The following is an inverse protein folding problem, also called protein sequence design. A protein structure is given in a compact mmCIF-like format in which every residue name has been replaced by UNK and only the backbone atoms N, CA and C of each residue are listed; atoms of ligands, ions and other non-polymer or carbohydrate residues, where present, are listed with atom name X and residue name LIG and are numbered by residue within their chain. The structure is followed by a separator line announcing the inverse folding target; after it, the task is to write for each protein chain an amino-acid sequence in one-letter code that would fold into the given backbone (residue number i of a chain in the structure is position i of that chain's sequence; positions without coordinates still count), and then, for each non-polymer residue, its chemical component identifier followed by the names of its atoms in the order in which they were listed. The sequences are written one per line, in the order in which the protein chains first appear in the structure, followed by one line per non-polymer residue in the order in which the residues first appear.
data_IF_273510104686
#
_entry.id   IF_273510104686
#
_cell.length_a   1.000
_cell.length_b   1.000
_cell.length_c   1.000
_cell.angle_alpha   90.00
_cell.angle_beta   90.00
_cell.angle_gamma   90.00
#
_symmetry.space_group_name_H-M   'P 1'
#
loop_
_entity.id
_entity.type
_entity.pdbx_description
1 polymer ?
#
# COMPACT_ATOMS: atom_id res chain seq x y z
N UNK A 1 -54.99 17.30 22.80
CA UNK A 1 -54.53 17.54 24.42
C UNK A 1 -55.29 16.51 25.22
N UNK A 2 -55.03 15.56 25.06
CA UNK A 2 -55.24 14.84 26.88
C UNK A 2 -54.52 14.69 27.93
N UNK A 3 -54.16 15.87 28.60
CA UNK A 3 -53.30 16.21 29.82
C UNK A 3 -53.62 14.52 30.60
N UNK A 4 -52.31 14.27 30.75
CA UNK A 4 -52.08 12.85 31.90
C UNK A 4 -52.85 13.17 33.11
N UNK A 5 -53.41 11.93 33.58
CA UNK A 5 -54.48 12.09 34.45
C UNK A 5 -54.05 12.79 36.05
N UNK A 6 -54.87 13.52 36.98
CA UNK A 6 -54.12 14.34 37.66
C UNK A 6 -53.71 13.64 38.95
N UNK A 7 -53.54 12.66 38.93
CA UNK A 7 -52.77 11.61 39.85
C UNK A 7 -51.34 11.59 39.71
N UNK A 8 -50.91 11.59 38.32
CA UNK A 8 -49.60 11.82 38.18
C UNK A 8 -48.90 13.29 38.17
N UNK A 9 -50.11 14.40 38.41
CA UNK A 9 -49.44 15.53 38.64
C UNK A 9 -49.09 15.67 39.66
N UNK A 10 -49.78 15.38 40.75
CA UNK A 10 -49.64 15.19 42.49
C UNK A 10 -48.18 14.75 42.88
N UNK A 11 -47.99 13.26 42.00
CA UNK A 11 -46.75 12.89 42.17
C UNK A 11 -45.40 13.03 41.76
N UNK A 12 -45.86 14.16 40.38
CA UNK A 12 -44.29 14.99 40.42
C UNK A 12 -44.37 16.32 41.14
N UNK A 13 -45.13 16.95 41.93
CA UNK A 13 -45.11 17.61 42.36
C UNK A 13 -44.45 17.40 44.53
N UNK A 14 -44.72 16.27 44.69
CA UNK A 14 -44.24 15.63 46.19
C UNK A 14 -43.11 15.41 45.97
N UNK A 15 -42.02 15.06 45.08
CA UNK A 15 -40.62 14.56 44.68
C UNK A 15 -39.85 15.12 43.57
N UNK A 16 -39.07 16.13 43.65
CA UNK A 16 -38.62 16.99 42.65
C UNK A 16 -37.02 16.20 42.32
N UNK A 17 -36.98 15.41 42.91
CA UNK A 17 -35.84 14.34 42.31
C UNK A 17 -35.92 13.10 42.02
N UNK A 18 -37.42 12.73 41.63
CA UNK A 18 -38.04 11.88 40.98
C UNK A 18 -38.43 12.49 39.56
N UNK A 19 -38.70 13.90 39.21
CA UNK A 19 -38.91 14.13 37.88
C UNK A 19 -37.38 14.79 37.47
N UNK A 20 -36.48 15.01 38.08
CA UNK A 20 -35.41 15.41 37.55
C UNK A 20 -34.45 14.57 36.96
N UNK A 21 -35.02 13.00 37.68
CA UNK A 21 -34.39 11.51 37.15
C UNK A 21 -35.12 11.41 35.87
N UNK A 22 -36.28 12.15 35.98
CA UNK A 22 -37.27 11.50 34.42
C UNK A 22 -36.65 12.14 33.48
N UNK A 23 -36.44 13.80 33.13
CA UNK A 23 -35.87 14.66 32.58
C UNK A 23 -34.75 14.43 32.59
N UNK A 24 -33.67 14.17 33.25
CA UNK A 24 -32.40 13.74 32.77
C UNK A 24 -32.10 12.62 32.02
N UNK A 25 -33.14 11.43 31.93
CA UNK A 25 -33.47 10.18 31.92
C UNK A 25 -33.70 10.51 30.30
N UNK A 26 -34.67 11.20 29.92
CA UNK A 26 -35.39 12.29 28.52
C UNK A 26 -34.41 12.93 27.79
N UNK A 27 -33.78 13.50 28.22
CA UNK A 27 -32.47 14.50 28.05
C UNK A 27 -31.23 13.40 27.44
N UNK A 28 -31.04 12.33 28.26
CA UNK A 28 -29.77 11.57 27.49
C UNK A 28 -30.73 10.93 26.73
N UNK A 29 -31.57 10.36 26.04
CA UNK A 29 -32.21 9.49 25.46
C UNK A 29 -32.10 10.51 24.66
N UNK A 30 -32.54 11.61 24.08
CA UNK A 30 -32.39 12.94 22.97
C UNK A 30 -30.76 12.41 22.74
N UNK A 31 -29.99 12.74 23.82
CA UNK A 31 -28.48 13.01 23.35
C UNK A 31 -27.89 12.02 22.40
N UNK A 32 -28.59 10.84 22.96
CA UNK A 32 -27.86 9.35 22.26
C UNK A 32 -28.98 9.18 20.89
N UNK A 33 -30.05 9.68 20.55
CA UNK A 33 -30.60 10.02 19.91
C UNK A 33 -30.30 10.59 18.30
N UNK A 34 -29.70 11.70 18.69
CA UNK A 34 -29.38 12.95 18.39
C UNK A 34 -27.22 12.39 17.87
N UNK A 35 -26.75 11.71 18.83
CA UNK A 35 -25.51 11.11 18.63
C UNK A 35 -25.67 9.77 17.28
N UNK A 36 -26.16 9.02 17.68
CA UNK A 36 -26.85 8.37 16.90
C UNK A 36 -27.22 8.35 15.49
N UNK A 37 -27.97 9.42 14.99
CA UNK A 37 -28.14 10.35 13.71
C UNK A 37 -27.43 11.21 13.30
N UNK A 38 -26.35 11.84 13.86
CA UNK A 38 -25.55 12.44 13.46
C UNK A 38 -24.47 11.60 12.94
N UNK A 39 -23.59 10.18 14.22
CA UNK A 39 -23.14 9.64 13.56
C UNK A 39 -23.26 8.60 12.04
N UNK A 40 -24.48 8.31 12.31
CA UNK A 40 -25.12 7.54 10.82
C UNK A 40 -25.65 8.24 9.96
N UNK A 41 -25.65 9.97 10.27
CA UNK A 41 -25.58 10.69 8.69
C UNK A 41 -23.88 11.09 8.18
N UNK A 42 -22.88 11.07 9.00
CA UNK A 42 -21.31 11.00 8.81
C UNK A 42 -20.84 9.74 8.06
N UNK A 43 -21.50 8.54 8.32
CA UNK A 43 -21.24 7.30 7.87
C UNK A 43 -21.74 7.00 6.85
N UNK A 44 -22.95 8.02 5.83
CA UNK A 44 -24.31 7.49 4.54
C UNK A 44 -23.35 8.27 3.89
N UNK A 45 -22.59 9.63 4.61
CA UNK A 45 -22.13 10.73 3.69
C UNK A 45 -20.82 10.60 3.22
N UNK A 46 -19.94 9.94 4.38
CA UNK A 46 -18.48 8.61 4.05
C UNK A 46 -18.90 8.17 2.75
N UNK A 47 -20.02 6.93 3.14
CA UNK A 47 -19.91 5.83 1.87
C UNK A 47 -20.70 6.39 0.84
N UNK A 48 -21.24 7.32 0.82
CA UNK A 48 -21.65 7.99 -0.59
C UNK A 48 -20.57 8.66 -1.55
N UNK A 49 -19.49 9.57 -0.53
CA UNK A 49 -18.47 10.38 -1.34
C UNK A 49 -17.56 9.21 -1.92
N UNK A 50 -17.38 7.86 -1.18
CA UNK A 50 -17.00 6.83 -2.13
C UNK A 50 -17.29 6.47 -2.84
N UNK A 51 -18.41 6.13 -3.00
CA UNK A 51 -19.63 5.24 -4.16
C UNK A 51 -19.11 6.28 -5.10
N UNK A 52 -19.60 7.49 -4.87
CA UNK A 52 -19.22 8.27 -6.18
C UNK A 52 -17.94 8.35 -6.58
N UNK A 53 -17.18 8.53 -5.93
CA UNK A 53 -15.46 8.32 -6.15
C UNK A 53 -14.95 7.34 -7.07
N UNK A 54 -15.62 6.40 -6.42
CA UNK A 54 -15.18 5.07 -7.11
C UNK A 54 -15.98 4.53 -8.87
N UNK A 55 -17.24 5.92 -8.64
CA UNK A 55 -18.50 5.44 -9.66
C UNK A 55 -17.35 6.50 -10.88
N UNK A 56 -17.07 7.69 -10.91
CA UNK A 56 -15.88 8.51 -11.61
C UNK A 56 -14.99 8.10 -12.25
N UNK A 57 -14.09 7.26 -11.03
CA UNK A 57 -12.72 6.64 -11.45
C UNK A 57 -13.29 5.56 -12.99
N UNK A 58 -14.07 4.58 -12.18
CA UNK A 58 -14.70 3.61 -13.45
C UNK A 58 -14.96 4.13 -14.53
N UNK A 59 -15.31 4.99 -14.68
CA UNK A 59 -15.75 5.82 -15.83
C UNK A 59 -14.55 6.46 -16.91
N UNK A 60 -13.47 6.74 -16.02
CA UNK A 60 -12.62 7.80 -17.01
C UNK A 60 -10.91 6.65 -16.91
N UNK A 61 -11.17 5.28 -18.19
CA UNK A 61 -10.60 4.52 -18.33
C UNK A 61 -8.96 4.86 -19.10
N UNK A 62 -8.74 5.98 -19.43
CA UNK A 62 -7.26 5.96 -20.00
C UNK A 62 -5.91 5.84 -19.75
N UNK A 63 -6.31 5.07 -18.39
CA UNK A 63 -4.31 4.76 -17.63
C UNK A 63 -4.56 3.06 -17.66
N UNK A 64 -2.99 2.34 -17.57
CA UNK A 64 -3.18 1.31 -17.89
C UNK A 64 -2.93 0.81 -16.10
N UNK A 65 -2.81 1.41 -15.18
CA UNK A 65 -3.13 1.00 -13.82
C UNK A 65 -3.75 2.26 -13.24
N UNK A 66 -4.24 2.04 -12.21
CA UNK A 66 -4.92 3.01 -10.85
C UNK A 66 -4.42 2.24 -9.76
N UNK A 67 -3.77 3.64 -9.13
CA UNK A 67 -3.54 3.54 -7.85
C UNK A 67 -4.24 4.54 -6.98
N UNK A 68 -4.57 4.07 -5.87
CA UNK A 68 -5.18 4.95 -4.71
C UNK A 68 -4.38 4.95 -3.10
N UNK A 69 -4.68 6.04 -3.36
CA UNK A 69 -3.75 6.76 -1.80
C UNK A 69 -4.63 6.68 -0.69
N UNK A 70 -5.42 5.95 0.33
CA UNK A 70 -6.35 5.87 1.37
C UNK A 70 -5.82 6.80 2.36
N UNK A 71 -6.42 7.12 2.95
CA UNK A 71 -6.17 8.03 4.18
C UNK A 71 -4.66 7.55 5.04
N UNK A 72 -4.08 8.69 5.56
CA UNK A 72 -2.33 8.35 6.06
C UNK A 72 -2.50 8.83 7.60
N UNK A 73 -3.13 7.92 8.44
CA UNK A 73 -3.52 8.64 10.07
C UNK A 73 -2.28 9.21 10.86
N UNK A 74 -2.64 10.65 10.80
CA UNK A 74 -1.21 11.22 11.26
C UNK A 74 -0.61 11.95 10.51
N UNK A 75 -0.75 11.35 8.79
CA UNK A 75 -0.77 12.66 8.12
C UNK A 75 -1.45 13.57 7.72
N UNK A 76 -1.50 14.65 7.75
CA UNK A 76 -1.67 15.55 6.80
C UNK A 76 -2.59 15.74 5.46
N UNK A 77 -3.53 16.94 5.32
CA UNK A 77 -3.97 16.56 3.94
C UNK A 77 -2.94 16.98 2.19
N UNK A 78 -1.99 17.71 3.24
CA UNK A 78 -0.72 17.71 2.21
C UNK A 78 0.09 16.55 1.71
N UNK A 79 0.23 15.71 2.29
CA UNK A 79 1.32 14.37 2.63
C UNK A 79 0.77 13.80 1.49
N UNK A 80 -0.27 13.37 1.84
CA UNK A 80 -1.18 12.72 0.59
C UNK A 80 -1.31 13.20 -1.30
N UNK A 81 -1.01 14.28 -0.99
CA UNK A 81 -0.57 15.17 -2.28
C UNK A 81 0.67 14.91 -2.60
N UNK A 82 1.71 15.39 -1.55
CA UNK A 82 2.92 14.87 -2.06
C UNK A 82 3.34 13.30 -2.62
N UNK A 83 2.81 12.77 -1.64
CA UNK A 83 2.84 10.57 -1.91
C UNK A 83 1.99 10.66 -3.63
N UNK A 84 1.43 11.36 -3.56
CA UNK A 84 0.66 11.66 -5.11
C UNK A 84 1.56 11.93 -6.24
N UNK A 85 2.32 13.38 -5.97
CA UNK A 85 2.99 13.52 -7.07
C UNK A 85 4.35 13.08 -7.19
N UNK A 86 5.09 12.39 -5.98
CA UNK A 86 6.20 11.80 -5.98
C UNK A 86 6.00 10.08 -7.14
N UNK A 87 4.98 9.60 -6.86
CA UNK A 87 3.93 8.45 -7.33
C UNK A 87 4.38 8.83 -9.09
N UNK A 88 3.22 9.38 -8.96
CA UNK A 88 3.31 10.18 -10.95
C UNK A 88 4.71 10.20 -11.42
N UNK A 89 5.58 11.45 -10.77
CA UNK A 89 6.77 11.40 -11.12
C UNK A 89 7.89 10.60 -11.39
N UNK A 90 7.58 9.38 -10.84
CA UNK A 90 8.96 8.34 -10.95
C UNK A 90 8.19 6.71 -11.22
N UNK A 91 6.69 6.62 -11.14
CA UNK A 91 6.00 5.78 -11.60
C UNK A 91 6.47 5.07 -13.14
N UNK A 92 6.39 5.92 -13.96
CA UNK A 92 6.73 5.79 -15.08
C UNK A 92 8.25 4.45 -15.53
N UNK A 93 9.42 5.39 -14.72
CA UNK A 93 10.32 4.20 -14.42
C UNK A 93 10.41 3.09 -14.26
N UNK A 94 9.63 2.57 -13.17
CA UNK A 94 9.20 1.35 -13.43
C UNK A 94 8.20 0.59 -13.51
N UNK A 95 7.87 0.61 -14.76
CA UNK A 95 5.87 0.48 -15.70
C UNK A 95 6.46 0.24 -16.94
N UNK A 96 7.98 0.28 -17.34
CA UNK A 96 7.91 0.48 -18.80
C UNK A 96 7.20 2.05 -19.26
N UNK A 97 7.62 2.82 -18.69
CA UNK A 97 6.48 4.22 -19.46
C UNK A 97 5.00 4.01 -19.39
N UNK A 98 4.53 3.00 -19.02
CA UNK A 98 2.99 2.82 -18.99
C UNK A 98 2.19 3.93 -17.94
N UNK A 99 1.49 4.66 -18.42
CA UNK A 99 0.62 5.75 -17.67
C UNK A 99 -0.48 5.25 -16.54
N UNK A 100 -0.15 5.30 -15.54
CA UNK A 100 -0.68 5.46 -14.23
C UNK A 100 -1.23 6.85 -13.70
N UNK A 101 -2.37 6.46 -13.61
CA UNK A 101 -3.29 7.26 -12.71
C UNK A 101 -3.44 7.06 -11.08
N UNK A 102 -3.13 8.14 -10.83
CA UNK A 102 -2.71 7.80 -8.96
C UNK A 102 -4.31 8.90 -8.20
N UNK A 103 -5.00 8.97 -7.37
CA UNK A 103 -6.07 9.34 -6.82
C UNK A 103 -6.16 9.09 -5.15
N UNK A 104 -6.38 10.06 -5.02
CA UNK A 104 -6.64 10.37 -3.59
C UNK A 104 -8.06 9.64 -2.75
N UNK A 105 -8.09 8.66 -2.20
CA UNK A 105 -9.36 7.77 -2.32
C UNK A 105 -9.59 7.99 -0.87
N UNK A 106 -11.09 8.67 -0.52
CA UNK A 106 -11.34 8.74 0.93
C UNK A 106 -11.77 7.55 2.15
N UNK A 107 -11.10 6.62 1.69
CA UNK A 107 -10.96 5.46 2.52
C UNK A 107 -10.07 5.11 3.79
N UNK A 108 -10.65 4.91 5.15
CA UNK A 108 -9.83 5.13 6.45
C UNK A 108 -10.03 3.61 6.86
N UNK A 109 -8.72 2.97 6.34
CA UNK A 109 -8.62 1.53 6.86
C UNK A 109 -7.35 1.70 8.21
N UNK A 110 -7.40 0.45 9.26
CA UNK A 110 -6.60 0.28 10.58
C UNK A 110 -5.73 0.10 9.63
N UNK A 111 -4.12 0.41 10.26
CA UNK A 111 -2.68 -0.06 10.63
C UNK A 111 -2.55 -1.01 10.87
N UNK A 112 -2.30 -2.15 11.44
CA UNK A 112 -1.73 -3.59 11.86
C UNK A 112 -0.53 -3.88 11.42
N UNK A 113 0.16 -4.20 12.74
CA UNK A 113 1.60 -4.96 12.49
C UNK A 113 1.47 -6.02 12.24
N UNK A 114 2.24 -6.81 11.39
CA UNK A 114 2.31 -8.43 10.76
C UNK A 114 2.08 -9.09 12.06
N UNK A 115 2.68 -8.79 13.15
CA UNK A 115 1.99 -9.85 14.31
C UNK A 115 1.05 -10.14 14.52
N UNK A 116 0.11 -9.18 14.58
CA UNK A 116 -0.99 -9.19 14.79
C UNK A 116 -2.10 -9.92 13.96
N UNK A 117 -3.11 -11.03 14.67
CA UNK A 117 -3.98 -12.30 14.53
C UNK A 117 -4.42 -11.83 13.73
N UNK A 118 -4.61 -13.34 12.62
CA UNK A 118 -4.70 -13.40 11.69
C UNK A 118 -5.91 -12.67 11.12
N UNK A 119 -7.63 -12.93 11.55
CA UNK A 119 -8.74 -12.74 11.83
C UNK A 119 -8.86 -10.90 10.80
N UNK A 120 -8.72 -9.92 12.21
CA UNK A 120 -8.74 -8.55 12.21
C UNK A 120 -7.68 -8.34 10.60
N UNK A 121 -6.34 -8.68 10.68
CA UNK A 121 -5.94 -8.42 9.41
C UNK A 121 -6.62 -8.77 7.99
N UNK A 122 -7.13 -10.11 7.91
CA UNK A 122 -7.87 -10.71 6.87
C UNK A 122 -9.22 -9.46 6.88
N UNK A 123 -9.66 -9.09 7.80
CA UNK A 123 -10.87 -8.42 7.57
C UNK A 123 -10.44 -6.99 6.88
N UNK A 124 -9.49 -6.15 7.40
CA UNK A 124 -9.00 -4.87 6.81
C UNK A 124 -8.54 -5.06 5.42
N UNK A 125 -8.16 -6.68 4.95
CA UNK A 125 -7.66 -7.06 3.62
C UNK A 125 -8.81 -6.63 2.99
N UNK A 126 -10.00 -7.58 3.28
CA UNK A 126 -11.08 -7.48 2.41
C UNK A 126 -12.18 -6.19 2.53
N UNK A 127 -11.79 -5.25 2.77
CA UNK A 127 -12.38 -4.04 3.35
C UNK A 127 -11.60 -3.09 1.66
N UNK A 128 -10.08 -3.20 2.09
CA UNK A 128 -9.44 -2.47 0.55
C UNK A 128 -9.29 -3.36 -0.32
N UNK A 129 -9.71 -4.80 -0.58
CA UNK A 129 -9.85 -4.95 -1.91
C UNK A 129 -11.73 -4.25 -2.51
N UNK A 130 -12.56 -4.52 -1.50
CA UNK A 130 -14.10 -4.36 -2.19
C UNK A 130 -13.57 -2.71 -2.24
N UNK A 131 -13.27 -2.07 -1.76
CA UNK A 131 -12.56 -0.49 -2.67
C UNK A 131 -11.77 -0.49 -4.00
N UNK A 132 -10.69 -1.48 -3.95
CA UNK A 132 -10.39 -1.11 -5.26
C UNK A 132 -11.73 -2.16 -6.43
N UNK A 133 -12.14 -3.56 -6.09
CA UNK A 133 -13.15 -3.67 -7.23
C UNK A 133 -14.06 -2.79 -7.38
N UNK A 134 -14.71 -1.56 -6.64
CA UNK A 134 -15.67 -1.33 -6.78
C UNK A 134 -15.64 0.38 -7.51
N UNK A 135 -13.99 0.62 -7.54
CA UNK A 135 -13.57 1.61 -8.41
C UNK A 135 -12.90 1.62 -9.46
N UNK A 136 -13.01 0.03 -10.02
CA UNK A 136 -11.82 -0.51 -10.89
C UNK A 136 -10.27 -0.61 -10.74
N UNK A 137 -10.30 -0.08 -9.26
CA UNK A 137 -8.57 -0.06 -9.43
C UNK A 137 -7.79 -1.16 -9.08
N UNK A 138 -6.05 -0.95 -9.49
CA UNK A 138 -5.40 -2.12 -9.44
C UNK A 138 -4.49 -2.41 -8.12
N UNK A 139 -4.34 -1.40 -7.27
CA UNK A 139 -3.63 -1.43 -6.50
C UNK A 139 -3.87 -0.29 -5.41
N UNK A 140 -3.89 -0.51 -3.56
CA UNK A 140 -4.08 0.97 -3.31
C UNK A 140 -3.20 0.65 -1.68
N UNK A 141 -2.66 1.85 -1.31
CA UNK A 141 -1.81 2.17 -0.16
C UNK A 141 -2.62 2.66 0.84
N UNK A 142 -2.41 2.59 1.83
CA UNK A 142 -3.04 3.23 3.35
C UNK A 142 -1.74 2.93 4.36
N UNK A 143 -1.73 3.87 5.03
CA UNK A 143 -0.79 3.49 6.57
C UNK A 143 -0.96 5.07 7.73
N UNK A 144 -0.56 4.85 8.43
CA UNK A 144 -0.16 6.04 9.21
C UNK A 144 1.25 6.35 9.66
N UNK A 145 1.65 7.39 10.28
CA UNK A 145 2.87 8.09 10.65
C UNK A 145 2.98 7.60 11.79
N UNK A 146 4.29 6.92 12.04
CA UNK A 146 4.48 6.37 13.43
C UNK A 146 5.42 7.53 14.02
N UNK A 147 5.31 7.17 15.61
CA UNK A 147 6.45 7.97 16.70
C UNK A 147 7.21 8.95 16.28
N UNK A 148 7.94 7.94 15.48
CA UNK A 148 9.86 7.95 15.19
C UNK A 148 9.60 9.03 13.63
N UNK A 149 8.25 9.77 13.59
CA UNK A 149 7.85 10.19 12.03
C UNK A 149 8.64 9.30 10.56
N UNK A 150 8.44 8.14 11.09
CA UNK A 150 8.64 7.43 9.36
C UNK A 150 6.91 7.39 9.20
N UNK A 151 6.71 6.76 7.58
CA UNK A 151 5.73 6.49 7.12
C UNK A 151 5.70 4.37 7.40
N UNK A 152 4.38 4.26 7.83
CA UNK A 152 4.48 2.73 8.12
C UNK A 152 2.83 2.63 6.80
N UNK A 153 3.44 1.65 6.15
CA UNK A 153 2.37 2.14 4.79
C UNK A 153 1.84 0.37 4.76
N UNK A 154 0.84 0.30 3.58
CA UNK A 154 0.09 -1.37 3.73
C UNK A 154 -0.59 -0.81 2.07
N UNK A 155 0.25 -1.83 1.49
CA UNK A 155 -0.24 -2.31 -0.36
C UNK A 155 -0.80 -3.08 -0.52
N UNK A 156 -2.04 -3.19 -0.98
CA UNK A 156 -2.29 -4.63 -1.41
C UNK A 156 -3.05 -4.27 -2.95
N UNK A 157 -2.96 -5.10 -3.85
CA UNK A 157 -3.89 -5.73 -4.60
C UNK A 157 -4.89 -6.95 -5.15
N UNK A 158 -5.57 -6.99 -5.84
CA UNK A 158 -6.50 -7.75 -5.48
C UNK A 158 -5.87 -8.85 -6.03
N UNK A 159 -5.93 -10.19 -5.10
CA UNK A 159 -5.71 -11.48 -5.34
C UNK A 159 -5.99 -12.30 -7.12
N UNK A 160 -4.75 -12.41 -7.22
CA UNK A 160 -5.44 -13.51 -8.44
C UNK A 160 -5.94 -14.75 -8.09
N UNK A 161 -6.87 -15.04 -9.01
CA UNK A 161 -7.78 -16.30 -8.42
C UNK A 161 -7.62 -17.19 -7.60
N UNK A 162 -8.17 -17.62 -6.26
CA UNK A 162 -7.87 -18.82 -5.29
C UNK A 162 -6.62 -18.41 -4.20
N UNK A 163 -5.79 -17.14 -4.51
CA UNK A 163 -5.05 -16.60 -3.22
C UNK A 163 -5.65 -15.72 -2.23
N UNK A 164 -4.92 -15.92 -1.16
CA UNK A 164 -5.46 -14.96 0.07
C UNK A 164 -4.96 -13.74 -0.61
N UNK A 165 -5.91 -12.76 0.07
CA UNK A 165 -5.57 -11.44 0.20
C UNK A 165 -3.96 -11.02 0.69
N UNK A 166 -3.20 -10.89 0.43
CA UNK A 166 -1.57 -10.65 1.11
C UNK A 166 -1.50 -8.84 0.81
N UNK A 167 -1.69 -8.56 2.27
CA UNK A 167 -0.92 -7.06 2.33
C UNK A 167 0.81 -6.98 2.90
N UNK A 168 0.73 -5.91 1.70
CA UNK A 168 2.97 -5.95 1.73
C UNK A 168 2.63 -4.90 2.94
N UNK A 169 3.97 -4.67 3.69
CA UNK A 169 3.99 -3.77 4.83
C UNK A 169 5.45 -3.37 4.41
N UNK A 170 5.13 -2.03 4.02
CA UNK A 170 6.96 -1.23 4.16
C UNK A 170 6.74 0.21 4.98
N UNK A 171 8.12 0.45 5.01
CA UNK A 171 8.33 1.99 6.07
C UNK A 171 9.19 2.70 5.22
N UNK A 172 9.13 3.55 5.32
CA UNK A 172 9.58 5.02 4.60
C UNK A 172 10.07 6.34 5.53
N UNK A 173 11.47 6.29 5.67
CA UNK A 173 11.54 7.86 6.46
C UNK A 173 11.03 8.78 5.69
N UNK A 174 9.79 9.58 5.92
CA UNK A 174 9.34 10.73 5.06
C UNK A 174 8.46 11.23 6.32
N UNK A 175 9.73 12.52 6.87
CA UNK A 175 9.17 13.51 7.64
C UNK A 175 8.28 14.16 7.43
N UNK A 176 8.37 15.47 6.36
CA UNK A 176 8.03 16.44 5.90
C UNK A 176 8.25 16.95 4.63
N UNK A 177 7.31 17.62 3.42
CA UNK A 177 7.82 17.84 2.26
C UNK A 177 7.88 16.65 1.51
N UNK A 178 8.55 16.50 0.53
CA UNK A 178 8.59 15.78 -0.30
C UNK A 178 10.15 15.43 -0.10
N UNK A 179 10.40 14.07 0.15
CA UNK A 179 11.37 13.42 0.30
C UNK A 179 12.66 12.99 -0.58
N UNK A 180 13.85 12.79 -0.22
CA UNK A 180 14.71 12.37 -1.29
C UNK A 180 14.25 11.34 -2.23
N UNK A 181 15.04 11.70 -3.09
CA UNK A 181 14.58 10.62 -4.10
C UNK A 181 14.51 9.13 -4.13
N UNK A 182 15.35 8.66 -3.74
CA UNK A 182 15.40 7.38 -3.67
C UNK A 182 14.60 6.93 -2.42
N UNK A 183 13.77 7.58 -1.76
CA UNK A 183 12.25 7.36 -0.71
C UNK A 183 10.90 7.20 -1.54
N UNK A 184 11.06 8.43 -3.04
CA UNK A 184 10.04 8.46 -3.59
C UNK A 184 10.43 7.48 -4.85
N UNK A 185 11.27 7.21 -5.18
CA UNK A 185 11.19 6.13 -6.15
C UNK A 185 11.05 4.44 -5.54
N UNK A 186 11.65 4.43 -4.07
CA UNK A 186 11.22 3.16 -3.43
C UNK A 186 9.57 3.16 -3.33
N UNK A 187 9.04 3.93 -3.22
CA UNK A 187 7.61 4.46 -2.67
C UNK A 187 6.63 3.92 -4.69
N UNK A 188 7.11 4.31 -5.15
CA UNK A 188 7.13 4.40 -6.64
C UNK A 188 7.47 2.90 -6.82
N UNK A 189 8.55 1.82 -6.71
CA UNK A 189 8.69 0.71 -7.32
C UNK A 189 7.98 -0.43 -5.93
N UNK A 190 7.36 -0.32 -4.96
CA UNK A 190 6.79 -0.90 -4.51
C UNK A 190 5.36 -0.77 -5.39
N UNK A 191 4.70 -0.02 -5.59
CA UNK A 191 3.30 0.01 -5.78
C UNK A 191 3.41 -0.61 -7.78
N UNK A 192 4.29 -0.19 -8.57
CA UNK A 192 4.57 -0.53 -9.74
C UNK A 192 5.21 -2.11 -9.37
N UNK A 193 5.58 -2.59 -8.46
CA UNK A 193 5.84 -4.22 -8.14
C UNK A 193 4.46 -4.90 -8.22
N UNK A 194 3.62 -4.14 -7.12
CA UNK A 194 2.32 -5.20 -7.19
C UNK A 194 1.16 -4.50 -7.92
N UNK A 195 1.47 -3.62 -9.05
CA UNK A 195 0.73 -3.82 -10.76
C UNK A 195 1.01 -4.38 -11.37
N UNK A 196 2.26 -4.97 -11.22
CA UNK A 196 2.79 -5.55 -12.30
C UNK A 196 1.79 -6.82 -13.50
N UNK A 197 0.95 -7.86 -12.79
CA UNK A 197 -0.25 -8.39 -13.47
C UNK A 197 -0.64 -7.98 -14.15
N UNK A 198 -0.72 -5.98 -14.61
CA UNK A 198 -1.93 -5.53 -15.49
C UNK A 198 -0.83 -4.47 -16.12
N UNK A 199 0.36 -4.39 -15.43
CA UNK A 199 1.21 -3.51 -16.16
C UNK A 199 2.19 -4.09 -16.90
N UNK A 200 2.60 -5.23 -16.81
CA UNK A 200 3.74 -5.99 -17.60
C UNK A 200 3.09 -7.01 -19.08
N UNK A 201 3.86 -6.97 -20.27
CA UNK A 201 3.25 -7.79 -21.02
C UNK A 201 4.83 -8.54 -21.47
N UNK A 202 4.64 -9.58 -21.87
CA UNK A 202 5.92 -10.39 -22.48
C UNK A 202 7.18 -9.71 -23.07
N UNK A 203 6.79 -9.06 -23.69
CA UNK A 203 7.44 -7.83 -24.89
C UNK A 203 7.97 -6.58 -24.22
N UNK A 204 7.77 -6.15 -22.93
CA UNK A 204 8.53 -5.26 -22.27
C UNK A 204 9.44 -5.40 -21.70
N UNK A 205 10.17 -7.18 -21.61
CA UNK A 205 11.22 -7.72 -20.84
C UNK A 205 12.26 -7.40 -21.82
N UNK A 206 12.44 -6.43 -23.11
CA UNK A 206 13.52 -6.87 -24.21
C UNK A 206 14.48 -6.19 -23.52
N UNK A 207 16.00 -5.96 -23.48
CA UNK A 207 17.30 -5.57 -22.62
C UNK A 207 17.22 -3.94 -22.82
N UNK A 208 16.76 -3.62 -24.11
CA UNK A 208 16.51 -1.84 -24.24
C UNK A 208 15.69 -0.87 -22.67
N UNK A 209 14.52 -2.00 -22.77
CA UNK A 209 13.26 -1.40 -21.98
C UNK A 209 14.04 -1.62 -20.09
N UNK A 210 14.55 -2.92 -20.28
CA UNK A 210 14.73 -3.20 -18.83
C UNK A 210 16.26 -2.31 -18.34
N UNK A 211 17.03 -1.87 -19.26
CA UNK A 211 18.39 -1.02 -18.55
C UNK A 211 18.16 0.33 -17.88
N UNK A 212 16.92 1.05 -17.59
CA UNK A 212 16.61 2.50 -17.43
C UNK A 212 15.84 1.52 -15.95
N UNK A 213 15.42 0.53 -15.99
CA UNK A 213 14.94 0.13 -14.45
C UNK A 213 16.00 -0.32 -13.50
N UNK A 214 16.55 -1.05 -14.20
CA UNK A 214 17.92 -1.89 -13.68
C UNK A 214 19.01 -0.88 -13.37
N UNK A 215 19.26 0.48 -14.06
CA UNK A 215 20.06 1.27 -13.47
C UNK A 215 19.64 2.02 -12.43
N UNK A 216 17.89 2.25 -12.31
CA UNK A 216 17.76 2.69 -10.89
C UNK A 216 17.73 1.87 -9.57
N UNK A 217 17.53 0.55 -10.59
CA UNK A 217 17.43 -0.41 -9.28
C UNK A 217 18.79 -0.28 -8.36
N UNK A 218 19.95 -0.32 -9.47
CA UNK A 218 21.57 -0.33 -8.76
C UNK A 218 21.86 0.89 -8.25
N UNK A 219 21.08 2.36 -8.63
CA UNK A 219 21.50 3.38 -7.87
C UNK A 219 20.79 2.89 -6.74
N UNK A 220 19.33 2.84 -6.66
CA UNK A 220 18.75 2.40 -5.00
C UNK A 220 19.77 1.39 -3.96
N UNK A 221 19.99 0.20 -5.02
CA UNK A 221 20.96 -0.83 -3.94
C UNK A 221 22.18 -0.31 -3.23
N UNK A 222 22.79 0.62 -4.05
CA UNK A 222 24.09 1.75 -4.16
C UNK A 222 23.87 2.51 -2.60
N UNK A 223 22.74 3.65 -3.01
CA UNK A 223 22.36 4.17 -1.88
C UNK A 223 21.97 3.62 -0.03
N UNK A 224 22.27 2.26 -0.47
CA UNK A 224 21.90 1.72 1.01
C UNK A 224 21.94 2.41 2.10
N UNK A 225 20.36 2.48 2.76
CA UNK A 225 20.45 3.84 3.94
C UNK A 225 19.28 3.29 5.04
N UNK A 226 19.22 4.08 6.53
CA UNK A 226 18.08 3.74 7.16
C UNK A 226 16.67 4.37 6.43
N UNK A 227 17.03 4.78 5.42
CA UNK A 227 15.75 5.48 5.12
C UNK A 227 14.29 4.17 4.27
N UNK A 228 15.15 3.27 4.04
CA UNK A 228 14.24 1.84 3.96
C UNK A 228 14.18 1.03 4.63
N UNK A 229 12.85 0.15 4.83
CA UNK A 229 12.78 -0.70 5.64
C UNK A 229 13.42 -2.06 5.10
N UNK A 230 13.87 -3.19 6.04
CA UNK A 230 15.02 -4.42 5.30
C UNK A 230 13.79 -5.28 4.46
N UNK A 231 12.92 -5.57 4.61
CA UNK A 231 11.92 -5.74 3.78
C UNK A 231 12.21 -5.18 2.24
N UNK A 232 11.65 -4.30 2.19
CA UNK A 232 11.55 -3.14 0.82
C UNK A 232 13.35 -3.26 0.14
N UNK A 233 14.32 -2.62 1.18
CA UNK A 233 15.64 -3.03 0.67
C UNK A 233 15.82 -3.92 -0.03
N UNK A 234 15.55 -6.13 0.41
CA UNK A 234 15.63 -7.12 -0.01
C UNK A 234 14.63 -6.94 -1.16
N UNK A 235 13.88 -6.66 -1.47
CA UNK A 235 12.81 -6.77 -2.49
C UNK A 235 13.50 -5.73 -3.41
N UNK A 236 13.94 -4.95 -3.44
CA UNK A 236 14.55 -4.02 -4.59
C UNK A 236 15.72 -4.60 -5.17
N UNK A 237 16.55 -5.44 -4.23
CA UNK A 237 17.72 -6.50 -4.42
C UNK A 237 17.77 -7.32 -4.96
N UNK A 238 16.33 -7.91 -4.96
CA UNK A 238 16.27 -8.92 -5.73
C UNK A 238 15.56 -8.89 -6.83
N UNK A 239 14.40 -7.60 -7.46
CA UNK A 239 14.47 -7.39 -9.08
C UNK A 239 15.50 -6.95 -9.37
N UNK A 240 16.44 -6.23 -8.40
CA UNK A 240 17.73 -5.63 -9.10
C UNK A 240 18.62 -6.83 -10.00
N UNK A 241 18.81 -7.59 -8.89
CA UNK A 241 19.96 -8.76 -9.36
C UNK A 241 18.87 -9.66 -10.63
N UNK A 242 17.32 -10.01 -10.77
CA UNK A 242 16.29 -11.01 -12.02
C UNK A 242 16.45 -9.79 -13.26
N UNK A 243 17.04 -8.31 -12.44
CA UNK A 243 16.84 -7.61 -13.40
C UNK A 243 18.59 -7.69 -14.69
N UNK A 244 19.45 -7.52 -13.55
CA UNK A 244 21.32 -7.25 -14.19
C UNK A 244 21.25 -8.91 -14.46
N UNK A 245 20.92 -9.64 -14.13
CA UNK A 245 21.10 -11.04 -14.74
C UNK A 245 20.51 -11.44 -16.99
N UNK A 246 19.18 -11.09 -16.43
CA UNK A 246 18.53 -10.85 -18.01
C UNK A 246 19.31 -9.78 -18.61
N UNK A 247 19.48 -8.54 -18.06
CA UNK A 247 20.53 -8.17 -19.55
C UNK A 247 22.02 -8.30 -19.23
N UNK A 248 22.68 -8.91 -18.26
CA UNK A 248 23.55 -9.43 -18.52
C UNK A 248 23.83 -10.52 -19.85
N UNK A 249 22.87 -11.70 -19.61
CA UNK A 249 22.62 -12.62 -21.09
C UNK A 249 22.16 -12.36 -22.06
N UNK A 250 20.90 -11.57 -22.01
CA UNK A 250 20.50 -10.76 -23.30
C UNK A 250 21.30 -10.24 -23.92
N UNK A 251 21.80 -9.25 -23.32
CA UNK A 251 22.67 -7.89 -23.63
C UNK A 251 23.95 -7.85 -23.85
N UNK A 252 24.26 -9.04 -23.64
CA UNK A 252 26.09 -9.42 -23.37
C UNK A 252 26.88 -8.67 -22.48
N UNK A 253 26.40 -8.01 -21.77
CA UNK A 253 26.80 -6.92 -20.89
C UNK A 253 27.69 -8.11 -19.46
N UNK A 254 29.13 -8.49 -19.54
CA UNK A 254 29.57 -8.83 -18.17
C UNK A 254 29.14 -8.24 -17.18
N UNK A 255 29.62 -6.69 -17.21
CA UNK A 255 29.38 -5.53 -15.83
C UNK A 255 27.90 -6.26 -14.97
N UNK A 256 26.92 -6.84 -15.71
CA UNK A 256 25.53 -7.01 -15.06
C UNK A 256 25.27 -8.06 -14.91
N UNK A 257 25.93 -9.14 -14.77
CA UNK A 257 26.11 -10.80 -14.90
C UNK A 257 26.91 -10.26 -13.07
N UNK A 258 28.32 -10.04 -13.44
CA UNK A 258 28.63 -9.90 -11.70
C UNK A 258 27.68 -8.93 -10.81
N UNK A 259 27.23 -7.67 -11.27
CA UNK A 259 27.00 -7.24 -10.13
C UNK A 259 25.29 -7.97 -10.00
N UNK A 260 24.77 -9.02 -10.85
CA UNK A 260 23.66 -9.80 -10.27
C UNK A 260 24.47 -10.99 -9.61
N UNK A 261 25.34 -11.75 -9.59
CA UNK A 261 25.69 -12.80 -8.68
C UNK A 261 26.21 -12.11 -7.54
N UNK A 262 27.05 -10.62 -7.22
CA UNK A 262 27.04 -10.47 -6.05
C UNK A 262 25.76 -9.90 -5.25
N UNK A 263 24.76 -9.23 -6.08
CA UNK A 263 23.63 -9.17 -5.13
C UNK A 263 22.82 -10.34 -4.95
N UNK A 264 22.84 -11.66 -6.02
CA UNK A 264 22.01 -12.27 -5.22
C UNK A 264 22.93 -13.44 -3.98
N UNK A 265 24.19 -13.53 -4.53
CA UNK A 265 24.98 -13.56 -2.60
C UNK A 265 24.60 -12.78 -1.17
N UNK A 266 24.69 -11.37 -1.26
CA UNK A 266 24.07 -10.79 -0.52
C UNK A 266 22.92 -11.16 0.14
N UNK A 267 21.92 -11.59 -1.17
CA UNK A 267 20.55 -11.57 -0.72
C UNK A 267 20.39 -13.27 -0.21
N UNK A 268 21.41 -14.00 -0.46
CA UNK A 268 20.88 -14.99 0.19
C UNK A 268 21.76 -15.37 1.63
N UNK A 269 23.07 -13.91 2.06
CA UNK A 269 23.08 -13.92 3.51
C UNK A 269 21.59 -13.63 4.39
N UNK A 270 20.91 -13.13 3.53
CA UNK A 270 19.38 -12.89 4.34
C UNK A 270 18.25 -13.19 4.19
N UNK A 271 18.43 -14.38 3.20
CA UNK A 271 17.08 -15.34 2.89
C UNK A 271 17.62 -16.79 3.81
N UNK A 272 16.43 -16.93 5.16
CA UNK A 272 16.85 -18.39 5.24
C UNK A 272 15.86 -19.49 4.81
N UNK A 273 17.09 -20.41 4.22
CA UNK A 273 16.67 -21.64 3.31
C UNK A 273 15.08 -22.38 4.63
N UNK A 274 14.87 -22.05 5.63
CA UNK A 274 14.43 -22.83 6.15
C UNK A 274 12.80 -22.49 6.51
N UNK A 275 12.48 -20.61 6.39
CA UNK A 275 11.56 -20.10 6.57
C UNK A 275 10.98 -19.60 5.11
N UNK A 276 12.04 -19.74 3.89
CA UNK A 276 11.58 -19.57 2.59
C UNK A 276 12.40 -20.30 1.82
N UNK A 277 12.19 -21.55 1.45
CA UNK A 277 13.18 -22.73 0.69
C UNK A 277 12.66 -21.89 -0.96
N UNK A 278 11.79 -21.71 -1.02
CA UNK A 278 11.84 -21.17 -2.28
C UNK A 278 12.20 -19.72 -3.49
N UNK A 279 12.10 -18.87 -2.30
CA UNK A 279 13.30 -17.68 -2.47
C UNK A 279 14.38 -18.41 -2.60
N UNK A 280 15.21 -18.93 -1.63
CA UNK A 280 16.58 -19.40 -1.01
C UNK A 280 17.33 -19.95 -2.74
N UNK A 281 15.81 -21.03 -3.06
CA UNK A 281 16.76 -22.10 -4.32
C UNK A 281 16.33 -21.15 -5.61
N UNK A 282 15.59 -20.22 -5.73
CA UNK A 282 15.49 -19.60 -7.07
C UNK A 282 16.65 -18.67 -7.01
N UNK A 283 16.71 -18.39 -5.53
CA UNK A 283 18.55 -16.85 -5.50
C UNK A 283 19.83 -18.30 -6.07
N UNK A 284 19.34 -19.13 -5.70
CA UNK A 284 20.56 -20.13 -6.04
C UNK A 284 20.71 -20.75 -7.52
N UNK A 285 19.28 -20.96 -7.84
CA UNK A 285 19.07 -20.84 -9.25
C UNK A 285 20.31 -19.94 -10.17
N UNK A 286 19.74 -18.20 -10.20
CA UNK A 286 20.09 -17.57 -10.70
C UNK A 286 21.62 -17.22 -10.69
N UNK A 287 21.97 -17.45 -9.31
CA UNK A 287 23.53 -17.64 -9.66
C UNK A 287 24.20 -18.14 -10.31
N UNK A 288 23.65 -19.69 -10.54
CA UNK A 288 24.47 -20.56 -11.47
C UNK A 288 24.63 -20.31 -13.24
N UNK A 289 22.95 -19.49 -13.11
CA UNK A 289 22.62 -19.30 -14.70
C UNK A 289 23.41 -17.77 -14.65
N UNK A 290 23.88 -16.99 -13.78
CA UNK A 290 25.07 -16.04 -14.18
C UNK A 290 26.60 -16.55 -13.99
N UNK A 291 26.47 -17.37 -13.23
CA UNK A 291 27.95 -18.08 -13.65
C UNK A 291 28.37 -18.80 -15.00
N UNK A 292 27.65 -19.15 -15.10
CA UNK A 292 27.27 -20.16 -16.51
C UNK A 292 27.71 -19.28 -17.82
N UNK A 293 26.76 -18.23 -17.64
CA UNK A 293 26.52 -17.09 -18.90
C UNK A 293 28.78 -16.27 -18.66
N UNK A 294 29.07 -16.07 -17.69
CA UNK A 294 30.19 -15.62 -17.24
C UNK A 294 31.16 -16.25 -18.06
N UNK A 295 30.89 -17.66 -17.68
CA UNK A 295 32.27 -18.65 -17.85
C UNK A 295 32.11 -19.07 -19.35
N UNK A 296 30.71 -18.62 -20.41
CA UNK A 296 30.76 -18.75 -21.39
C UNK A 296 31.44 -17.37 -22.45
N UNK A 297 31.72 -16.57 -21.45
CA UNK A 297 32.32 -15.10 -22.33
C UNK A 297 34.01 -14.95 -22.05
N UNK A 298 34.31 -15.68 -20.86
CA UNK A 298 35.37 -15.92 -20.43
C UNK A 298 36.55 -17.02 -20.94
N UNK A 299 35.93 -18.46 -21.44
CA UNK A 299 36.53 -19.52 -22.45
C UNK A 299 36.54 -18.91 -24.09
#
# INVERSE_FOLDING_TARGET
MRLLPGEFQDAFVQSPNVFMLFMAMGLAAVIISVFWMLSGMGAASSAARMALRAQALKRGKDHRALVLIGEIAGGGGLLRQEMKEAIEDNFGLFSFEQNVQVDLFPLRLKTLPSTAHHEPRRRIAVEAAAALERSAADVIVWGKRTLSGRLDLRILTLPSYGRTHEVQEIELAWKTGRPDELVQRALAFALARKARPVLHRPQDYKPERLHPIVEALDQMVEARGNELSEGLQLEILSDFASGALSLGERGGHVKWLQKSLDARQYYLDKVDRTTDPGAWGAAQQEIGRALTALGEREG
#
